data_IF_271051125563
#
_entry.id   IF_271051125563
#
_cell.length_a   1.000
_cell.length_b   1.000
_cell.length_c   1.000
_cell.angle_alpha   90.00
_cell.angle_beta   90.00
_cell.angle_gamma   90.00
#
_symmetry.space_group_name_H-M   'P 1'
#
loop_
_entity.id
_entity.type
_entity.pdbx_description
1 polymer ?
#
# COMPACT_ATOMS: atom_id res chain seq x y z
N UNK A 1 22.83 -20.41 -62.50
CA UNK A 1 22.48 -21.40 -61.12
C UNK A 1 23.09 -20.91 -59.66
N UNK A 2 22.14 -19.76 -59.34
CA UNK A 2 23.00 -19.41 -58.11
C UNK A 2 22.28 -19.81 -57.21
N UNK A 3 21.34 -20.60 -55.97
CA UNK A 3 20.85 -20.63 -54.80
C UNK A 3 21.34 -19.46 -54.27
N UNK A 4 20.17 -18.99 -54.05
CA UNK A 4 20.48 -17.60 -52.79
C UNK A 4 20.00 -18.27 -51.29
N UNK A 5 20.53 -18.34 -50.28
CA UNK A 5 20.75 -19.22 -49.48
C UNK A 5 19.73 -17.71 -48.32
N UNK A 6 18.54 -17.90 -47.83
CA UNK A 6 17.91 -17.28 -46.89
C UNK A 6 17.79 -17.56 -45.35
N UNK A 7 19.18 -16.60 -44.82
CA UNK A 7 19.21 -17.24 -43.43
C UNK A 7 17.98 -16.33 -42.72
N UNK A 8 17.10 -17.43 -42.03
CA UNK A 8 15.76 -17.02 -41.19
C UNK A 8 16.39 -16.32 -40.17
N UNK A 9 16.85 -14.80 -40.00
CA UNK A 9 16.95 -14.79 -38.53
C UNK A 9 15.96 -14.60 -37.91
N UNK A 10 15.54 -16.02 -36.99
CA UNK A 10 14.25 -15.72 -36.03
C UNK A 10 14.95 -14.47 -34.99
N UNK A 11 13.86 -13.43 -34.95
CA UNK A 11 13.47 -11.94 -34.20
C UNK A 11 12.99 -12.96 -33.08
N UNK A 12 13.83 -13.08 -32.05
CA UNK A 12 13.63 -13.67 -30.65
C UNK A 12 13.16 -12.44 -29.88
N UNK A 13 11.36 -12.37 -30.09
CA UNK A 13 11.01 -10.90 -28.99
C UNK A 13 11.05 -11.50 -27.84
N UNK A 14 11.78 -10.36 -26.93
CA UNK A 14 11.25 -11.22 -25.74
C UNK A 14 10.08 -11.19 -25.22
N UNK A 15 9.26 -12.00 -24.92
CA UNK A 15 8.02 -12.44 -24.55
C UNK A 15 8.25 -11.77 -22.82
N UNK A 16 7.02 -10.08 -23.46
CA UNK A 16 6.57 -10.03 -22.49
C UNK A 16 6.12 -10.71 -20.98
N UNK A 17 6.77 -10.52 -20.03
CA UNK A 17 6.68 -11.39 -19.30
C UNK A 17 5.30 -10.91 -18.81
N UNK A 18 4.35 -11.79 -18.52
CA UNK A 18 2.94 -11.63 -18.70
C UNK A 18 3.03 -11.64 -16.75
N UNK A 19 2.72 -10.89 -16.28
CA UNK A 19 2.58 -10.02 -14.54
C UNK A 19 1.97 -11.71 -13.82
N UNK A 20 2.71 -12.21 -12.88
CA UNK A 20 2.21 -13.20 -12.22
C UNK A 20 1.16 -13.06 -11.52
N UNK A 21 0.76 -13.74 -10.94
CA UNK A 21 -0.44 -13.95 -9.56
C UNK A 21 -0.33 -14.49 -8.51
N UNK A 22 0.31 -14.09 -7.17
CA UNK A 22 0.84 -14.84 -6.45
C UNK A 22 -0.25 -15.19 -5.19
N UNK A 23 -0.67 -16.09 -4.49
CA UNK A 23 -1.95 -16.48 -3.65
C UNK A 23 -1.71 -16.52 -2.04
N UNK A 24 -2.34 -15.66 -1.53
CA UNK A 24 -1.63 -15.54 0.42
C UNK A 24 -2.86 -16.15 0.97
N UNK A 25 -3.39 -16.90 1.56
CA UNK A 25 -3.12 -18.23 1.52
C UNK A 25 -2.87 -18.72 -0.04
N UNK A 26 -2.13 -19.82 -0.18
CA UNK A 26 -1.65 -20.67 -1.55
C UNK A 26 -0.66 -21.03 -1.33
N UNK A 27 0.22 -19.86 -2.45
CA UNK A 27 1.88 -20.48 -2.64
C UNK A 27 2.73 -19.97 -1.56
N UNK A 28 1.86 -19.03 -1.14
CA UNK A 28 2.73 -18.38 0.72
C UNK A 28 1.84 -18.26 1.68
N UNK A 29 2.59 -18.42 2.55
CA UNK A 29 1.65 -18.66 4.01
C UNK A 29 2.03 -17.20 4.64
N UNK A 30 2.53 -16.27 4.15
CA UNK A 30 2.39 -14.83 4.87
C UNK A 30 2.63 -13.91 3.36
N UNK A 31 2.24 -12.42 4.14
CA UNK A 31 1.91 -11.51 2.76
C UNK A 31 3.50 -11.32 2.37
N UNK A 32 4.00 -10.87 3.52
CA UNK A 32 5.72 -10.59 2.82
C UNK A 32 6.41 -11.55 1.90
N UNK A 33 6.32 -12.66 2.63
CA UNK A 33 6.96 -13.68 1.52
C UNK A 33 6.72 -13.51 -0.14
N UNK A 34 5.59 -13.50 -0.24
CA UNK A 34 4.89 -13.39 -1.32
C UNK A 34 5.02 -12.04 -2.38
N UNK A 35 5.14 -10.90 -1.49
CA UNK A 35 5.80 -9.66 -2.01
C UNK A 35 7.19 -9.25 -2.08
N UNK A 36 8.40 -10.35 -1.27
CA UNK A 36 9.79 -10.84 -1.80
C UNK A 36 9.40 -11.02 -2.78
N UNK A 37 8.89 -12.44 -3.02
CA UNK A 37 8.95 -13.00 -4.05
C UNK A 37 8.46 -12.79 -5.47
N UNK A 38 7.83 -11.49 -5.29
CA UNK A 38 6.36 -10.58 -6.23
C UNK A 38 7.89 -9.77 -7.42
N UNK A 39 7.82 -10.20 -9.01
CA UNK A 39 8.08 -8.76 -9.53
C UNK A 39 7.44 -7.84 -9.69
N UNK A 40 8.03 -6.58 -10.05
CA UNK A 40 7.27 -5.24 -10.58
C UNK A 40 6.43 -5.94 -11.59
N UNK A 41 4.89 -5.41 -11.32
CA UNK A 41 3.79 -5.65 -12.60
C UNK A 41 3.09 -6.15 -11.97
N UNK A 42 3.43 -7.90 -11.20
CA UNK A 42 2.88 -8.82 -10.15
C UNK A 42 1.41 -8.25 -9.46
N UNK A 43 0.56 -9.48 -9.48
CA UNK A 43 -0.28 -9.39 -8.05
C UNK A 43 -0.18 -10.20 -7.03
N UNK A 44 -0.33 -9.63 -5.79
CA UNK A 44 -0.50 -10.60 -5.01
C UNK A 44 -1.75 -10.82 -4.32
N UNK A 45 -2.85 -11.81 -4.62
CA UNK A 45 -4.09 -12.26 -3.93
C UNK A 45 -3.72 -12.07 -2.61
N UNK A 46 -4.41 -12.04 -1.55
CA UNK A 46 -4.54 -12.32 -0.16
C UNK A 46 -6.22 -12.41 -0.01
N UNK A 47 -6.41 -13.37 0.42
CA UNK A 47 -7.78 -14.15 0.60
C UNK A 47 -8.36 -13.48 2.04
N UNK A 48 -9.97 -13.78 2.21
CA UNK A 48 -9.92 -13.72 3.57
C UNK A 48 -9.89 -14.00 4.70
N UNK A 49 -9.73 -13.13 5.31
CA UNK A 49 -8.83 -14.20 6.66
C UNK A 49 -8.24 -12.69 7.36
N UNK A 50 -7.89 -13.47 8.90
CA UNK A 50 -6.93 -12.28 9.59
C UNK A 50 -5.56 -12.78 9.39
N UNK A 51 -4.93 -11.83 9.94
CA UNK A 51 -3.41 -11.77 8.66
C UNK A 51 -2.51 -11.27 10.47
N UNK A 52 -2.22 -12.17 11.11
CA UNK A 52 -1.66 -11.36 12.72
C UNK A 52 0.20 -12.40 12.21
N UNK A 53 1.21 -11.70 13.25
CA UNK A 53 2.25 -12.20 13.19
C UNK A 53 3.44 -11.72 12.32
N UNK A 54 4.25 -11.88 12.94
CA UNK A 54 5.58 -11.81 11.61
C UNK A 54 5.72 -11.96 10.61
N UNK A 55 5.76 -11.28 9.52
CA UNK A 55 5.42 -11.47 8.03
C UNK A 55 4.27 -10.84 7.27
N UNK A 56 3.50 -10.27 8.27
CA UNK A 56 1.82 -9.96 8.37
C UNK A 56 1.77 -8.74 8.52
N UNK A 57 2.71 -7.65 9.04
CA UNK A 57 2.63 -6.74 9.74
C UNK A 57 4.59 -5.93 8.59
N UNK A 58 4.36 -4.88 9.20
CA UNK A 58 5.11 -3.61 8.39
C UNK A 58 5.59 -4.24 7.01
N UNK A 59 4.70 -4.55 6.08
CA UNK A 59 3.96 -4.99 4.80
C UNK A 59 4.55 -3.66 4.10
N UNK A 60 6.12 -4.63 3.15
CA UNK A 60 6.65 -3.55 2.51
C UNK A 60 6.96 -4.45 0.56
N UNK A 61 6.53 -3.34 -0.12
CA UNK A 61 6.75 -3.69 -1.59
C UNK A 61 8.37 -3.59 -1.87
N UNK A 62 8.93 -3.41 -1.07
CA UNK A 62 10.77 -3.04 -1.53
C UNK A 62 10.62 -1.75 -2.49
N UNK A 63 9.89 -0.82 -2.87
CA UNK A 63 9.88 -0.13 -4.16
C UNK A 63 9.01 -0.93 -5.19
N UNK A 64 8.55 -1.65 -4.76
CA UNK A 64 8.03 -2.38 -6.64
C UNK A 64 7.09 -1.86 -6.62
N UNK A 65 6.63 -1.75 -8.02
CA UNK A 65 5.01 -1.77 -8.49
C UNK A 65 4.26 -3.10 -8.72
N UNK A 66 3.84 -3.40 -7.58
CA UNK A 66 3.16 -4.35 -7.23
C UNK A 66 1.53 -4.16 -6.89
N UNK A 67 0.14 -4.99 -7.41
CA UNK A 67 -0.72 -4.75 -7.29
C UNK A 67 -1.14 -5.56 -5.84
N UNK A 68 -1.51 -5.26 -5.25
CA UNK A 68 -1.97 -6.21 -3.54
C UNK A 68 -3.00 -6.32 -3.66
N UNK A 69 -4.25 -6.96 -3.55
CA UNK A 69 -5.67 -7.51 -3.70
C UNK A 69 -6.01 -7.96 -2.24
N UNK A 70 -6.84 -7.41 -1.53
CA UNK A 70 -7.57 -8.23 -0.64
C UNK A 70 -8.55 -8.62 -0.81
N UNK A 71 -9.51 -9.52 -0.66
CA UNK A 71 -11.16 -9.92 -0.46
C UNK A 71 -11.71 -8.60 -0.22
N UNK A 72 -11.65 -7.90 0.09
CA UNK A 72 -12.47 -6.68 0.59
C UNK A 72 -12.56 -6.22 2.50
N UNK A 73 -12.98 -4.64 2.40
CA UNK A 73 -12.76 -4.19 3.55
C UNK A 73 -13.33 -4.85 4.69
N UNK A 74 -13.03 -5.39 5.97
CA UNK A 74 -13.86 -5.98 6.93
C UNK A 74 -13.23 -7.82 6.50
N UNK A 75 -13.27 -8.12 5.27
CA UNK A 75 -12.92 -9.66 4.94
C UNK A 75 -11.19 -10.31 4.99
N UNK A 76 -10.42 -9.16 4.33
CA UNK A 76 -8.87 -9.46 4.70
C UNK A 76 -8.37 -8.21 5.55
N UNK A 77 -8.20 -8.84 6.95
CA UNK A 77 -7.92 -7.87 8.10
C UNK A 77 -6.20 -8.75 8.30
N UNK A 78 -5.40 -7.24 8.48
CA UNK A 78 -3.79 -6.84 8.82
C UNK A 78 -4.18 -7.01 10.57
N UNK A 79 -4.12 -7.71 11.54
CA UNK A 79 -4.00 -7.53 12.58
C UNK A 79 -2.35 -7.14 12.90
N UNK A 80 -2.24 -5.76 13.59
CA UNK A 80 -0.43 -5.67 13.81
C UNK A 80 -0.93 -5.77 15.59
N UNK A 81 -1.71 -6.56 16.56
CA UNK A 81 -1.59 -6.71 17.40
C UNK A 81 -0.92 -5.93 18.90
N UNK A 82 -0.95 -4.71 17.88
CA UNK A 82 -0.41 -3.46 18.96
C UNK A 82 1.21 -3.45 18.50
N UNK A 83 1.99 -4.17 17.99
CA UNK A 83 3.50 -4.26 18.12
C UNK A 83 4.06 -3.82 16.79
N UNK A 84 3.64 -3.71 15.18
CA UNK A 84 4.21 -2.72 14.36
C UNK A 84 3.10 -1.66 13.69
N UNK A 85 3.29 -1.29 12.74
CA UNK A 85 2.45 -0.74 11.76
C UNK A 85 1.55 -1.76 10.84
N UNK A 86 0.92 -1.70 9.98
CA UNK A 86 0.44 -2.15 8.70
C UNK A 86 1.46 -2.15 7.46
N UNK A 87 1.78 -1.12 7.17
CA UNK A 87 1.96 -1.19 5.92
C UNK A 87 3.57 0.12 5.95
N UNK A 88 4.59 -0.48 5.21
CA UNK A 88 5.63 0.12 5.40
C UNK A 88 5.99 0.80 3.95
N UNK A 89 5.47 1.26 3.53
CA UNK A 89 5.89 1.84 1.71
C UNK A 89 6.68 2.62 1.63
N UNK A 90 7.84 2.51 1.55
CA UNK A 90 8.77 2.98 0.67
C UNK A 90 9.78 2.90 -0.56
N UNK A 91 9.89 3.60 -1.41
CA UNK A 91 10.33 4.01 -2.60
C UNK A 91 11.03 5.53 -2.60
N UNK A 92 11.13 5.57 -4.28
CA UNK A 92 11.60 6.59 -4.97
C UNK A 92 10.43 7.67 -5.16
N UNK A 93 10.23 8.57 -5.93
CA UNK A 93 9.16 9.40 -6.25
C UNK A 93 9.08 8.88 -8.01
N UNK A 94 7.51 8.48 -7.45
CA UNK A 94 7.18 7.72 -8.81
C UNK A 94 6.89 6.07 -8.65
N UNK A 95 7.63 5.77 -7.42
CA UNK A 95 6.91 4.15 -7.00
C UNK A 95 5.38 3.99 -6.93
N UNK A 96 4.41 3.12 -7.94
CA UNK A 96 3.41 3.19 -7.84
C UNK A 96 2.98 1.98 -6.97
N UNK A 97 2.40 1.79 -6.11
CA UNK A 97 2.04 0.09 -5.77
C UNK A 97 0.91 0.57 -5.36
N UNK A 98 -0.34 -0.38 -6.19
CA UNK A 98 -1.75 -0.69 -5.56
C UNK A 98 -2.18 -1.33 -4.50
N UNK A 99 -2.59 -0.94 -3.39
CA UNK A 99 -3.00 -1.52 -2.37
C UNK A 99 -4.70 -1.39 -2.17
N UNK A 100 -5.35 -2.49 -2.42
CA UNK A 100 -7.31 -2.45 -2.35
C UNK A 100 -7.60 -3.51 -1.32
N UNK A 101 -8.60 -2.69 -0.72
CA UNK A 101 -9.50 -3.80 0.00
C UNK A 101 -9.32 -4.42 1.41
N UNK A 102 -8.00 -3.78 1.88
CA UNK A 102 -7.67 -4.56 3.34
C UNK A 102 -8.09 -3.35 4.43
N UNK A 103 -8.58 -4.75 5.51
CA UNK A 103 -8.82 -3.73 6.95
C UNK A 103 -7.29 -3.74 8.12
N UNK A 104 -6.73 -2.52 7.76
CA UNK A 104 -5.43 -2.18 9.19
C UNK A 104 -6.04 -1.87 10.09
N UNK A 105 -5.83 -3.31 10.84
CA UNK A 105 -6.02 -3.18 12.65
C UNK A 105 -5.33 -3.20 13.66
N UNK A 106 -5.09 -2.31 14.75
CA UNK A 106 -4.25 -2.26 16.14
C UNK A 106 -2.75 -2.02 15.70
N UNK A 107 -2.65 -1.14 14.28
CA UNK A 107 -1.10 -0.88 13.96
C UNK A 107 -0.84 0.15 15.53
N UNK A 108 0.86 0.07 15.74
CA UNK A 108 0.97 0.85 16.92
C UNK A 108 2.62 1.11 15.70
N UNK A 109 3.25 2.35 16.23
CA UNK A 109 4.14 2.79 15.69
C UNK A 109 4.51 4.24 15.53
N UNK A 110 5.97 5.00 15.35
CA UNK A 110 5.91 6.63 15.94
C UNK A 110 5.15 6.86 14.86
N UNK A 111 5.32 7.20 13.73
CA UNK A 111 4.43 7.36 12.40
C UNK A 111 3.68 6.44 11.63
N UNK A 112 2.54 6.92 11.53
CA UNK A 112 1.53 6.12 10.37
C UNK A 112 1.80 4.69 10.61
N UNK A 113 0.73 4.62 12.04
CA UNK A 113 0.41 3.18 12.28
C UNK A 113 -0.77 2.68 11.43
N UNK A 114 -1.22 2.63 11.09
CA UNK A 114 -1.87 2.21 9.72
C UNK A 114 -0.82 1.97 8.18
N UNK A 115 -0.67 2.72 7.95
CA UNK A 115 0.58 2.98 7.17
C UNK A 115 1.48 4.05 7.11
N UNK A 116 2.67 4.09 6.71
CA UNK A 116 3.49 4.63 6.50
C UNK A 116 4.19 5.03 4.98
N UNK A 117 3.67 5.85 4.40
CA UNK A 117 4.42 6.06 3.08
C UNK A 117 5.52 7.20 2.49
N UNK A 118 6.59 6.67 2.37
CA UNK A 118 8.26 7.73 2.83
C UNK A 118 8.50 7.31 1.57
N UNK A 119 8.88 8.61 0.87
CA UNK A 119 9.10 8.77 -0.74
C UNK A 119 7.84 7.89 -2.05
N UNK A 120 7.35 7.20 -1.55
CA UNK A 120 6.79 6.71 -2.18
C UNK A 120 5.26 7.21 -2.97
N UNK A 121 4.76 6.86 -3.66
CA UNK A 121 2.87 7.30 -4.29
C UNK A 121 2.42 6.12 -4.29
N UNK A 122 2.12 5.26 -3.48
CA UNK A 122 1.05 4.35 -3.26
C UNK A 122 -0.19 5.09 -3.79
N UNK A 123 -1.56 4.05 -3.84
CA UNK A 123 -2.11 4.00 -4.14
C UNK A 123 -3.30 3.15 -3.29
N UNK A 124 -4.22 3.86 -2.38
CA UNK A 124 -5.30 3.06 -1.32
C UNK A 124 -6.38 2.87 -2.52
N UNK A 125 -7.13 2.07 -2.30
CA UNK A 125 -8.43 1.81 -2.61
C UNK A 125 -9.24 0.81 -1.52
N UNK A 126 -10.55 1.52 -0.76
CA UNK A 126 -11.35 0.45 -0.38
C UNK A 126 -10.68 -0.15 1.26
N UNK A 127 -9.68 0.66 1.20
CA UNK A 127 -9.06 0.31 2.37
C UNK A 127 -9.35 0.81 3.80
N UNK A 128 -9.35 0.26 5.25
CA UNK A 128 -9.77 0.62 6.20
C UNK A 128 -8.78 0.84 7.08
N UNK A 129 -8.33 1.54 8.21
CA UNK A 129 -7.68 2.00 9.21
C UNK A 129 -7.77 2.44 10.54
N UNK A 130 -8.02 0.77 11.39
CA UNK A 130 -8.72 1.09 12.41
C UNK A 130 -7.86 0.68 13.58
N UNK A 131 -8.18 1.70 15.02
CA UNK A 131 -7.55 1.50 16.30
C UNK A 131 -6.38 1.77 16.30
N UNK A 132 -5.41 2.12 15.19
CA UNK A 132 -3.98 2.13 15.41
C UNK A 132 -3.71 3.58 15.86
N UNK A 133 -2.47 3.59 16.85
CA UNK A 133 -1.98 4.41 17.27
C UNK A 133 -0.37 5.02 17.05
N UNK A 134 -0.44 6.24 16.85
CA UNK A 134 0.98 6.85 16.45
C UNK A 134 1.25 7.48 17.37
N UNK A 135 2.44 8.08 17.81
CA UNK A 135 2.81 9.58 18.02
C UNK A 135 2.12 10.65 16.56
N UNK A 136 2.56 10.18 15.58
CA UNK A 136 1.69 11.28 14.21
C UNK A 136 1.58 10.57 13.34
N UNK A 137 0.08 10.31 13.20
CA UNK A 137 -0.66 9.51 11.91
C UNK A 137 -1.30 8.61 12.45
N UNK A 138 -1.98 8.21 13.46
CA UNK A 138 -2.62 6.89 14.22
C UNK A 138 -3.11 6.15 12.54
N UNK A 139 -3.89 6.02 11.72
CA UNK A 139 -4.13 5.57 10.50
C UNK A 139 -2.94 5.66 9.60
N UNK A 140 -2.46 6.93 8.93
CA UNK A 140 -1.44 6.99 7.95
C UNK A 140 -0.55 8.10 8.10
N UNK A 141 0.88 7.90 8.04
CA UNK A 141 1.72 9.45 7.73
C UNK A 141 2.57 9.36 6.78
N UNK A 142 2.25 10.31 5.86
CA UNK A 142 3.00 10.83 4.70
C UNK A 142 4.04 12.07 4.66
N UNK A 143 5.79 11.02 4.24
CA UNK A 143 6.62 11.49 4.55
C UNK A 143 7.56 11.77 3.39
N UNK A 144 8.62 12.33 3.40
CA UNK A 144 9.67 12.51 2.13
C UNK A 144 9.36 12.60 0.71
N UNK A 145 8.53 13.43 0.35
CA UNK A 145 8.20 13.86 -0.69
C UNK A 145 7.10 12.69 -1.05
N UNK A 146 6.37 11.94 -0.30
CA UNK A 146 5.19 11.08 -0.61
C UNK A 146 4.32 11.56 -1.60
N UNK A 147 3.89 10.82 -2.17
CA UNK A 147 2.80 11.64 -3.11
C UNK A 147 1.42 10.48 -3.21
N UNK A 148 0.86 9.67 -2.35
CA UNK A 148 0.22 8.83 -1.62
C UNK A 148 -1.33 9.37 -2.01
N UNK A 149 -2.34 8.48 -3.09
CA UNK A 149 -3.49 8.68 -3.20
C UNK A 149 -4.26 7.64 -2.61
N UNK A 150 -5.34 8.20 -2.15
CA UNK A 150 -6.32 7.01 -1.12
C UNK A 150 -7.97 7.58 -1.71
N UNK A 151 -8.57 6.34 -2.29
CA UNK A 151 -9.82 6.28 -3.10
C UNK A 151 -11.07 5.20 -2.26
N UNK A 152 -12.42 6.14 -1.72
CA UNK A 152 -13.07 5.33 -0.90
C UNK A 152 -12.46 4.59 0.66
N UNK A 153 -11.76 5.14 1.16
CA UNK A 153 -10.74 4.54 2.51
C UNK A 153 -11.50 5.14 3.66
N UNK A 154 -11.33 4.85 4.67
CA UNK A 154 -12.00 5.09 6.23
C UNK A 154 -11.33 5.24 6.96
N UNK A 155 -10.69 5.77 7.56
CA UNK A 155 -10.44 6.07 9.02
C UNK A 155 -10.79 5.47 10.40
N UNK A 156 -10.86 5.16 11.13
CA UNK A 156 -11.76 4.87 12.43
C UNK A 156 -11.21 4.61 13.85
N UNK A 157 -11.16 5.40 14.85
CA UNK A 157 -10.80 4.80 16.37
C UNK A 157 -8.90 5.20 16.51
N UNK A 158 -8.58 5.90 15.32
CA UNK A 158 -7.08 6.10 15.11
C UNK A 158 -7.07 6.62 16.10
N UNK A 159 -5.34 7.15 17.00
CA UNK A 159 -4.96 8.03 17.72
C UNK A 159 -3.73 8.40 17.47
N UNK A 160 -3.83 9.84 17.49
CA UNK A 160 -2.14 10.30 17.85
C UNK A 160 -1.25 11.18 18.64
N UNK A 161 -0.68 11.20 19.36
CA UNK A 161 0.02 11.32 20.91
C UNK A 161 0.32 12.73 20.42
N UNK A 162 0.39 13.12 19.28
CA UNK A 162 1.72 14.65 18.88
C UNK A 162 0.34 15.22 17.57
N UNK A 163 0.10 14.78 17.10
CA UNK A 163 -0.87 14.99 16.06
C UNK A 163 -1.17 14.70 14.99
N UNK A 164 -2.40 14.82 13.91
CA UNK A 164 -3.33 14.13 12.96
C UNK A 164 -3.31 12.56 13.48
N UNK A 165 -4.73 12.28 14.52
CA UNK A 165 -5.17 11.65 14.63
C UNK A 165 -5.67 10.00 13.55
N UNK A 166 -5.57 10.60 12.40
CA UNK A 166 -6.09 9.84 11.68
C UNK A 166 -4.79 10.02 10.07
N UNK A 167 -4.95 11.05 9.68
CA UNK A 167 -3.49 11.26 8.98
C UNK A 167 -2.59 12.47 9.34
N UNK A 168 -1.45 12.24 9.49
CA UNK A 168 -0.25 13.33 9.07
C UNK A 168 0.55 13.26 8.25
N UNK A 169 1.23 14.71 7.50
CA UNK A 169 1.66 14.90 6.02
C UNK A 169 2.23 15.69 6.54
N UNK A 170 3.64 15.64 6.08
CA UNK A 170 4.83 16.59 6.19
C UNK A 170 5.95 16.29 5.17
N UNK A 171 5.54 17.34 4.15
CA UNK A 171 6.70 17.67 3.06
C UNK A 171 6.34 16.52 2.25
N UNK A 172 4.81 16.35 1.33
CA UNK A 172 4.91 15.50 0.97
C UNK A 172 3.19 16.30 0.04
N UNK A 173 2.49 15.44 -0.78
CA UNK A 173 1.20 15.12 -1.36
C UNK A 173 0.37 14.31 -1.25
N UNK A 174 -0.94 14.57 -0.50
CA UNK A 174 -2.09 13.68 -0.40
C UNK A 174 -3.01 13.91 -0.78
N UNK A 175 -3.55 12.78 -2.17
CA UNK A 175 -5.22 13.10 -2.28
C UNK A 175 -6.21 11.78 -1.39
N UNK A 176 -6.91 13.00 -0.87
CA UNK A 176 -7.91 11.98 -0.28
C UNK A 176 -9.60 12.14 -1.59
N UNK A 177 -10.10 11.08 -2.00
CA UNK A 177 -10.99 11.12 -2.66
C UNK A 177 -11.95 10.32 -2.28
N UNK A 178 -13.31 10.25 -1.82
CA UNK A 178 -14.76 9.81 -1.18
C UNK A 178 -14.25 9.02 0.23
N UNK A 179 -13.18 9.68 0.86
CA UNK A 179 -12.41 9.14 1.92
C UNK A 179 -13.14 9.66 3.47
N UNK A 180 -13.03 9.12 4.15
CA UNK A 180 -13.44 9.11 5.75
C UNK A 180 -12.53 9.61 6.88
N UNK A 181 -11.90 10.49 6.92
CA UNK A 181 -10.57 10.94 7.56
C UNK A 181 -11.44 11.94 8.20
N UNK A 182 -11.21 12.05 9.78
CA UNK A 182 -11.70 13.40 11.11
C UNK A 182 -10.40 14.07 11.03
N UNK A 183 -9.59 13.38 11.78
CA UNK A 183 -8.49 14.25 12.30
C UNK A 183 -7.15 14.24 10.92
N UNK A 184 -6.48 15.31 10.08
CA UNK A 184 -5.57 14.98 9.10
C UNK A 184 -5.59 16.47 9.45
N UNK A 185 -3.87 16.35 9.72
CA UNK A 185 -2.90 17.20 10.12
C UNK A 185 -2.03 17.39 8.92
N UNK A 186 -1.51 18.36 8.18
CA UNK A 186 -0.72 18.75 7.26
C UNK A 186 0.59 19.92 7.47
N UNK A 187 1.87 19.61 7.51
CA UNK A 187 2.70 20.61 8.65
C UNK A 187 3.32 20.85 6.84
N UNK A 188 4.61 21.68 6.72
CA UNK A 188 6.02 21.86 6.26
C UNK A 188 6.05 22.05 4.87
N UNK A 189 5.13 22.55 3.92
CA UNK A 189 5.07 23.00 2.89
C UNK A 189 3.77 21.63 1.91
N UNK A 190 3.32 20.82 3.08
CA UNK A 190 2.93 19.80 2.91
C UNK A 190 1.24 20.23 1.69
N UNK A 191 1.00 19.38 1.28
CA UNK A 191 -0.21 19.68 -0.18
C UNK A 191 -1.13 19.14 0.11
N UNK A 192 -2.66 18.86 0.89
CA UNK A 192 -3.44 18.07 1.34
C UNK A 192 -4.65 18.60 -0.06
N UNK A 193 -5.22 17.59 -0.79
CA UNK A 193 -6.54 17.57 -1.46
C UNK A 193 -7.69 16.63 -1.50
N UNK A 194 -9.03 17.16 -0.83
CA UNK A 194 -9.88 16.34 -0.60
C UNK A 194 -11.04 16.48 -2.14
N UNK A 195 -11.47 15.53 -2.27
CA UNK A 195 -12.66 15.17 -3.17
C UNK A 195 -13.49 14.52 -3.05
N UNK A 196 -15.04 14.96 -2.39
CA UNK A 196 -15.93 14.11 -2.41
C UNK A 196 -17.10 14.17 -3.35
N UNK A 197 -17.74 13.20 -3.89
CA UNK A 197 -18.46 12.67 -5.00
C UNK A 197 -20.12 12.99 -3.97
N UNK A 198 -20.92 14.21 -5.18
CA UNK A 198 -22.32 14.06 -4.69
C UNK A 198 -22.96 12.96 -4.25
N UNK A 199 -23.69 13.85 -3.02
CA UNK A 199 -24.51 12.12 -2.66
C UNK A 199 -25.80 11.88 -3.12
#
# INVERSE_FOLDING_TARGET
MTRLLAILLALSAPLAAQAAELRVPGDFCRIQQALDAAAPGDTVRVAAGIYAGPGNRALDTRGKALTLLGAGPGATVLDCEGASRGFLLRGEAGTRCLVRGFTVLRGAAERGAGALCEGASPRFESCQFLDCEADYGGGLAVTWEATPRLRACVFKGNRARLGGGDVYVVGGELLLRDCRAGDVLALAGARLRRIDSPQ
#
